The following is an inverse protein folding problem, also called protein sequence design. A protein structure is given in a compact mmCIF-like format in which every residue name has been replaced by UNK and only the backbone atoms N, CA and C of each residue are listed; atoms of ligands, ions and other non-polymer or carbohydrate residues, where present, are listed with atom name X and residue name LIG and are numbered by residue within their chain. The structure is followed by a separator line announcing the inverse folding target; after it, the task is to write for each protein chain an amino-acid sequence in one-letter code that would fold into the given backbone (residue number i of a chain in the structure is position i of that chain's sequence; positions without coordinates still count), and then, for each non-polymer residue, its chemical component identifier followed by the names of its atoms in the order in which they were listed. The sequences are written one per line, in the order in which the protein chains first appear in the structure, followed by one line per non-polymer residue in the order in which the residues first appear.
data_IF_942395009565
#
_entry.id   IF_942395009565
#
_cell.length_a   1.000
_cell.length_b   1.000
_cell.length_c   1.000
_cell.angle_alpha   90.00
_cell.angle_beta   90.00
_cell.angle_gamma   90.00
#
_symmetry.space_group_name_H-M   'P 1'
#
loop_
_entity.id
_entity.type
_entity.pdbx_description
1 polymer ?
#
# COMPACT_ATOMS: atom_id res chain seq x y z
N UNK A 1 11.55 -19.10 -4.04
CA UNK A 1 11.61 -17.92 -3.07
C UNK A 1 11.24 -17.02 -3.14
N UNK A 2 9.76 -16.78 -3.96
CA UNK A 2 8.53 -16.55 -3.85
C UNK A 2 7.87 -16.82 -2.85
N UNK A 3 7.49 -17.75 -2.17
CA UNK A 3 6.84 -18.01 -0.71
C UNK A 3 7.58 -17.83 0.20
N UNK A 4 9.06 -18.31 0.27
CA UNK A 4 10.07 -17.97 1.57
C UNK A 4 10.04 -15.93 1.66
N UNK A 5 10.01 -15.52 0.69
CA UNK A 5 9.57 -14.22 0.48
C UNK A 5 8.13 -13.83 1.24
N UNK A 6 7.11 -14.21 1.25
CA UNK A 6 6.05 -13.73 1.11
C UNK A 6 5.49 -14.22 2.57
N UNK A 7 6.43 -15.61 3.33
CA UNK A 7 5.78 -16.10 4.50
C UNK A 7 6.91 -14.95 5.35
N UNK A 8 8.00 -14.46 5.13
CA UNK A 8 8.89 -13.52 6.02
C UNK A 8 8.05 -11.97 5.71
N UNK A 9 7.60 -11.80 4.65
CA UNK A 9 6.87 -10.61 4.21
C UNK A 9 5.53 -10.35 5.55
N UNK A 10 5.09 -11.54 5.38
CA UNK A 10 3.27 -12.19 6.09
C UNK A 10 3.53 -12.06 7.83
N UNK A 11 4.96 -12.26 8.20
CA UNK A 11 5.65 -12.15 9.34
C UNK A 11 5.69 -10.97 10.14
N UNK A 12 6.41 -10.45 9.19
CA UNK A 12 7.16 -9.14 9.90
C UNK A 12 5.99 -7.93 9.72
N UNK A 13 5.15 -8.19 8.13
CA UNK A 13 4.09 -7.53 8.41
C UNK A 13 2.83 -7.75 9.52
N UNK A 14 2.93 -8.71 10.04
CA UNK A 14 1.70 -9.16 11.34
C UNK A 14 2.81 -8.78 12.80
N UNK A 15 4.38 -8.32 12.25
CA UNK A 15 4.63 -8.44 13.56
C UNK A 15 4.42 -6.73 13.81
N UNK A 16 4.97 -6.02 12.35
CA UNK A 16 4.34 -4.44 11.84
C UNK A 16 3.49 -4.11 12.43
N UNK A 17 2.36 -4.59 11.84
CA UNK A 17 0.75 -4.42 12.47
C UNK A 17 0.25 -4.21 13.67
N UNK A 18 0.47 -5.42 14.45
CA UNK A 18 0.71 -5.46 15.72
C UNK A 18 1.40 -4.24 16.83
N UNK A 19 2.07 -3.61 16.10
CA UNK A 19 3.44 -2.69 16.49
C UNK A 19 2.70 -1.54 16.08
N UNK A 20 2.18 -1.14 15.12
CA UNK A 20 1.06 -0.06 14.41
C UNK A 20 -0.15 0.04 15.43
N UNK A 21 -0.65 -0.77 16.13
CA UNK A 21 -1.65 -0.71 16.76
C UNK A 21 -2.65 -1.15 16.36
N UNK A 22 -2.77 -1.90 15.36
CA UNK A 22 -3.81 -2.50 14.54
C UNK A 22 -4.56 -3.70 16.02
N UNK A 23 -5.99 -3.91 15.88
CA UNK A 23 -6.61 -4.58 16.61
C UNK A 23 -7.15 -5.93 15.84
N UNK A 24 -6.87 -6.80 16.30
CA UNK A 24 -7.82 -8.16 15.15
C UNK A 24 -7.46 -9.50 15.85
N UNK A 25 -8.80 -9.72 15.62
CA UNK A 25 -9.30 -11.38 16.66
C UNK A 25 -8.01 -12.23 15.94
N UNK A 26 -7.89 -12.54 15.20
CA UNK A 26 -6.63 -13.45 14.98
C UNK A 26 -5.85 -13.44 13.66
N UNK A 27 -4.67 -13.75 13.71
CA UNK A 27 -3.82 -13.45 12.32
C UNK A 27 -4.28 -14.07 11.29
N UNK A 28 -5.42 -15.34 11.61
CA UNK A 28 -6.04 -15.19 9.86
C UNK A 28 -6.86 -13.98 9.55
N UNK A 29 -7.05 -13.67 10.13
CA UNK A 29 -7.98 -12.16 9.64
C UNK A 29 -7.11 -11.75 9.23
N UNK A 30 -5.96 -10.79 9.82
CA UNK A 30 -5.07 -10.04 9.19
C UNK A 30 -4.57 -10.28 8.09
N UNK A 31 -4.31 -12.23 7.29
CA UNK A 31 -3.95 -12.63 6.37
C UNK A 31 -4.84 -12.31 5.30
N UNK A 32 -5.94 -12.72 5.77
CA UNK A 32 -7.26 -12.23 4.49
C UNK A 32 -7.33 -10.92 4.18
N UNK A 33 -7.12 -9.85 5.21
CA UNK A 33 -7.18 -8.82 5.32
C UNK A 33 -6.36 -8.30 3.80
N UNK A 34 -4.62 -8.40 4.42
CA UNK A 34 -3.63 -8.21 3.83
C UNK A 34 -3.84 -9.13 1.85
N UNK A 35 -4.30 -10.15 1.75
CA UNK A 35 -4.78 -10.44 0.36
C UNK A 35 -5.68 -9.53 -0.23
N UNK A 36 -7.16 -9.16 0.45
CA UNK A 36 -7.73 -8.60 -0.32
C UNK A 36 -7.20 -7.29 -0.82
N UNK A 37 -6.91 -6.71 0.28
CA UNK A 37 -6.12 -5.03 0.09
C UNK A 37 -5.02 -4.89 -1.38
N UNK A 38 -4.16 -6.19 -1.18
CA UNK A 38 -3.41 -6.61 -2.28
C UNK A 38 -3.81 -6.42 -4.05
N UNK A 39 -5.34 -7.38 -3.56
CA UNK A 39 -5.73 -7.35 -5.09
C UNK A 39 -6.74 -6.33 -4.97
N UNK A 40 -7.25 -5.73 -4.17
CA UNK A 40 -8.12 -4.32 -4.38
C UNK A 40 -6.72 -2.92 -4.64
N UNK A 41 -5.32 -2.89 -4.53
CA UNK A 41 -4.38 -1.81 -4.80
C UNK A 41 -3.91 -2.35 -6.30
N UNK A 42 -4.36 -3.80 -7.06
CA UNK A 42 -4.01 -3.91 -8.42
C UNK A 42 -4.75 -2.78 -9.32
N UNK A 43 -6.29 -2.56 -8.98
CA UNK A 43 -6.95 -1.62 -9.70
C UNK A 43 -6.49 -0.06 -9.70
N UNK A 44 -6.39 -0.33 -8.44
CA UNK A 44 -6.06 1.44 -7.36
C UNK A 44 -4.47 1.76 -8.43
N UNK A 45 -3.51 1.17 -8.52
CA UNK A 45 -2.17 1.30 -8.92
C UNK A 45 -2.26 1.61 -10.45
N UNK A 46 -3.02 0.48 -11.23
CA UNK A 46 -3.56 0.94 -12.46
C UNK A 46 -4.11 1.84 -12.60
N UNK A 47 -5.27 2.89 -12.15
CA UNK A 47 -5.96 3.79 -12.22
C UNK A 47 -4.99 5.10 -12.07
N UNK A 48 -4.01 4.78 -10.77
CA UNK A 48 -2.89 5.65 -10.69
C UNK A 48 -1.99 6.26 -12.09
N UNK A 49 -1.56 5.17 -12.61
CA UNK A 49 -1.11 5.44 -13.47
C UNK A 49 -1.28 6.04 -14.78
N UNK A 50 -2.57 5.69 -15.13
CA UNK A 50 -3.36 6.36 -16.23
C UNK A 50 -3.09 7.72 -15.60
N UNK A 51 -3.45 8.35 -14.35
CA UNK A 51 -3.69 9.78 -14.23
C UNK A 51 -2.15 10.33 -14.25
N UNK A 52 -1.28 9.49 -13.86
CA UNK A 52 0.33 10.43 -13.59
C UNK A 52 0.60 10.55 -15.53
N UNK A 53 0.13 9.32 -16.44
CA UNK A 53 0.26 9.25 -17.37
C UNK A 53 0.06 10.67 -18.37
N UNK A 54 -1.39 10.81 -18.02
CA UNK A 54 -2.05 11.89 -18.49
C UNK A 54 -1.71 13.00 -18.25
N UNK A 55 -1.34 13.38 -16.73
CA UNK A 55 -0.52 14.13 -16.67
C UNK A 55 0.76 14.74 -16.83
N UNK A 56 1.43 13.98 -17.48
CA UNK A 56 2.84 14.16 -18.91
C UNK A 56 2.34 14.49 -19.93
N UNK A 57 1.41 13.67 -20.15
CA UNK A 57 0.95 13.75 -21.86
C UNK A 57 0.55 15.83 -21.98
N UNK A 58 -0.29 16.72 -20.76
CA UNK A 58 -0.75 17.39 -21.00
C UNK A 58 0.24 18.85 -20.40
N UNK A 59 0.94 18.37 -19.40
CA UNK A 59 2.09 19.46 -19.33
C UNK A 59 3.29 19.12 -18.64
N UNK A 60 3.87 20.10 -18.80
CA UNK A 60 5.20 20.21 -18.49
C UNK A 60 5.52 19.94 -17.13
N UNK A 61 5.60 19.24 -16.23
CA UNK A 61 6.02 19.26 -14.78
C UNK A 61 7.01 18.68 -14.60
N UNK A 62 7.29 19.42 -13.83
CA UNK A 62 9.09 19.27 -13.20
C UNK A 62 8.57 17.82 -13.15
N UNK A 63 9.73 17.35 -12.66
CA UNK A 63 10.44 15.92 -12.14
C UNK A 63 10.17 15.52 -10.60
N UNK A 64 10.17 16.64 -9.80
CA UNK A 64 9.98 16.80 -8.29
C UNK A 64 8.25 16.73 -7.97
N UNK A 65 7.65 17.73 -9.39
CA UNK A 65 6.09 17.84 -8.94
C UNK A 65 5.35 16.34 -9.34
N UNK A 66 6.22 15.63 -10.62
CA UNK A 66 5.63 14.66 -10.84
C UNK A 66 5.72 13.62 -9.74
N UNK A 67 6.96 13.82 -8.59
CA UNK A 67 6.75 12.24 -7.75
C UNK A 67 6.15 13.18 -6.28
N UNK A 68 5.40 14.20 -6.60
CA UNK A 68 4.67 14.77 -5.81
C UNK A 68 3.05 14.82 -6.01
N UNK A 69 2.78 14.17 -7.06
CA UNK A 69 2.19 13.83 -7.62
C UNK A 69 1.44 12.59 -7.11
N UNK A 70 2.40 11.86 -8.00
CA UNK A 70 2.24 10.38 -7.64
C UNK A 70 2.38 10.32 -6.18
N UNK A 71 2.65 10.52 -5.35
CA UNK A 71 2.73 10.15 -3.83
C UNK A 71 1.27 10.40 -3.45
N UNK A 72 0.85 11.26 -3.80
CA UNK A 72 -0.86 11.99 -3.71
C UNK A 72 -1.63 11.28 -4.11
N UNK A 73 -1.24 10.91 -5.45
CA UNK A 73 -2.35 9.63 -5.97
C UNK A 73 -2.13 8.52 -5.34
N UNK A 74 -1.03 8.11 -5.24
CA UNK A 74 -0.94 6.22 -4.41
C UNK A 74 -1.52 6.85 -2.64
N UNK A 75 -0.90 8.01 -2.28
CA UNK A 75 -1.73 7.73 -0.84
C UNK A 75 -3.15 7.55 -0.45
N UNK A 76 -3.26 8.77 -1.43
CA UNK A 76 -5.45 9.06 -1.14
C UNK A 76 -5.87 7.49 -2.26
N UNK A 77 -5.04 7.01 -3.36
CA UNK A 77 -5.84 5.77 -3.55
C UNK A 77 -5.81 4.28 -2.70
N UNK A 78 -4.36 4.32 -2.01
CA UNK A 78 -4.11 3.17 -0.72
C UNK A 78 -5.24 3.32 0.44
N UNK A 79 -4.96 4.35 1.27
CA UNK A 79 -5.54 4.68 1.85
C UNK A 79 -7.22 4.46 1.90
N UNK A 80 -7.54 5.01 0.39
CA UNK A 80 -9.44 4.32 0.02
C UNK A 80 -9.28 3.00 0.04
N UNK A 81 -8.53 2.09 -0.90
CA UNK A 81 -8.73 0.91 -0.62
C UNK A 81 -8.58 -0.05 0.83
N UNK A 82 -7.52 0.94 1.76
CA UNK A 82 -7.36 -0.14 3.15
C UNK A 82 -8.48 0.26 3.49
N UNK A 83 -9.21 1.66 3.59
CA UNK A 83 -10.41 1.89 4.41
C UNK A 83 -11.37 0.89 4.03
N UNK A 84 -12.19 0.88 2.64
CA UNK A 84 -12.66 -0.07 1.83
C UNK A 84 -12.64 -1.30 2.81
N UNK A 85 -11.32 -1.92 2.71
CA UNK A 85 -11.69 -3.41 3.30
C UNK A 85 -11.68 -3.76 4.50
N UNK A 86 -10.99 -2.14 5.57
CA UNK A 86 -11.57 -2.55 6.75
C UNK A 86 -12.63 -2.00 7.43
N UNK A 87 -13.48 -0.92 6.44
CA UNK A 87 -15.00 -1.11 6.53
C UNK A 87 -16.10 -2.73 6.65
N UNK A 88 -15.14 -3.04 5.00
CA UNK A 88 -16.38 -4.71 4.93
C UNK A 88 -15.53 -6.09 5.70
N UNK A 89 -14.26 -5.93 5.91
CA UNK A 89 -13.79 -7.10 6.99
C UNK A 89 -14.06 -7.23 8.35
N UNK A 90 -14.93 -8.14 8.77
CA UNK A 90 -15.03 -8.41 10.22
C UNK A 90 -13.49 -8.90 10.99
N UNK A 91 -13.26 -8.31 12.33
CA UNK A 91 -12.20 -9.08 12.82
C UNK A 91 -10.78 -8.26 13.03
N UNK A 92 -10.95 -7.13 12.15
CA UNK A 92 -9.84 -6.00 11.89
C UNK A 92 -10.10 -4.83 12.16
N UNK A 93 -9.84 -3.97 13.12
CA UNK A 93 -10.47 -2.31 12.79
C UNK A 93 -8.92 -1.43 13.07
N UNK A 94 -8.81 -0.61 12.40
CA UNK A 94 -8.00 0.27 12.29
C UNK A 94 -7.45 1.87 12.32
N UNK A 95 -6.96 1.85 12.90
CA UNK A 95 -7.80 3.50 13.13
C UNK A 95 -6.77 4.35 12.07
N UNK A 96 -7.72 5.85 11.81
CA UNK A 96 -7.34 6.63 10.64
C UNK A 96 -6.06 7.07 10.72
N UNK A 97 -5.34 7.00 11.73
CA UNK A 97 -3.65 7.35 11.70
C UNK A 97 -2.75 6.04 11.54
N UNK A 98 -3.09 4.90 11.93
CA UNK A 98 -2.67 4.14 11.26
C UNK A 98 -3.02 3.66 9.98
N UNK A 99 -4.12 3.57 9.36
CA UNK A 99 -4.11 3.35 7.88
C UNK A 99 -2.54 4.35 7.02
N UNK A 100 -3.25 5.41 7.27
CA UNK A 100 -2.11 6.58 6.72
C UNK A 100 -0.37 6.12 6.87
N UNK A 101 -0.19 5.85 7.96
CA UNK A 101 1.35 5.29 8.68
C UNK A 101 1.18 4.08 7.79
N UNK A 102 0.31 2.66 8.24
CA UNK A 102 0.46 1.84 7.02
C UNK A 102 1.24 1.95 5.29
N UNK A 103 -0.14 2.76 4.92
CA UNK A 103 0.32 3.15 3.90
C UNK A 103 1.31 4.17 3.38
N UNK A 104 1.91 5.06 3.90
CA UNK A 104 3.38 5.22 3.89
C UNK A 104 4.71 4.25 3.93
N UNK A 105 4.54 3.58 4.94
CA UNK A 105 5.27 2.49 5.20
C UNK A 105 5.28 1.19 3.87
N UNK A 106 4.11 1.08 3.36
CA UNK A 106 3.87 0.38 2.11
C UNK A 106 5.00 1.05 0.76
N UNK A 107 4.69 2.45 0.63
CA UNK A 107 5.08 3.17 -0.32
C UNK A 107 6.40 3.41 -0.42
N UNK A 108 6.99 3.56 0.70
CA UNK A 108 8.58 3.68 1.08
C UNK A 108 9.23 2.54 0.75
N UNK A 109 8.18 0.90 1.19
CA UNK A 109 9.04 -0.39 0.64
C UNK A 109 9.30 -0.46 -1.03
N UNK A 110 8.11 0.08 -1.43
CA UNK A 110 7.89 0.04 -3.34
C UNK A 110 8.85 0.75 -3.77
N UNK A 111 9.01 2.16 -3.15
CA UNK A 111 10.11 2.33 -3.76
C UNK A 111 11.23 2.11 -3.22
N UNK A 112 11.99 1.89 -2.29
CA UNK A 112 13.16 0.90 -1.86
C UNK A 112 13.07 -0.11 -2.77
N UNK A 113 11.90 -0.98 -3.05
CA UNK A 113 11.91 -2.34 -3.89
C UNK A 113 12.36 -1.98 -5.35
N UNK A 114 11.96 -0.89 -6.34
CA UNK A 114 12.43 -0.21 -7.11
C UNK A 114 13.97 0.23 -7.39
N UNK A 115 14.16 0.97 -6.24
CA UNK A 115 15.46 1.15 -6.38
C UNK A 115 16.77 0.16 -6.40
N UNK A 116 16.36 -0.81 -5.86
CA UNK A 116 16.97 -1.92 -5.25
C UNK A 116 16.96 -3.32 -6.80
N UNK A 117 15.82 -3.33 -7.64
CA UNK A 117 16.17 -3.87 -8.27
C UNK A 117 16.24 -3.28 -9.95
N UNK A 118 16.33 -1.72 -10.05
CA UNK A 118 16.83 -1.15 -10.66
C UNK A 118 18.31 -0.85 -10.61
N UNK A 119 19.16 -1.25 -9.42
CA UNK A 119 20.53 -1.26 -9.28
C UNK A 119 21.44 -2.82 -9.67
N UNK A 120 20.36 -3.57 -10.44
CA UNK A 120 20.97 -4.68 -11.26
C UNK A 120 21.37 -4.46 -12.50
#
# INVERSE_FOLDING_TARGET
MLIFETIIYTIAGIGFLSFLGFTYDSYKSVIIFLIICYIMLIPADYYTSILIGLFKAKSNISRFQQRAIDFILYTSFSCLVVGVVDFFIEGISISPANQILFVLLYYLLEIYSDVLLLSK
#
